data_IF_499469624227
#
_entry.id   IF_499469624227
#
_cell.length_a   1.000
_cell.length_b   1.000
_cell.length_c   1.000
_cell.angle_alpha   90.00
_cell.angle_beta   90.00
_cell.angle_gamma   90.00
#
_symmetry.space_group_name_H-M   'P 1'
#
loop_
_entity.id
_entity.type
_entity.pdbx_description
1 polymer ?
#
# COMPACT_ATOMS: atom_id res chain seq x y z
N UNK A 1 -18.22 8.97 -16.21
CA UNK A 1 -17.92 9.39 -14.92
C UNK A 1 -16.89 10.47 -14.78
N UNK A 2 -17.50 10.72 -13.40
CA UNK A 2 -16.50 11.88 -12.45
C UNK A 2 -15.39 11.28 -11.76
N UNK A 3 -14.60 12.01 -11.63
CA UNK A 3 -13.96 11.49 -10.53
C UNK A 3 -13.52 12.33 -9.76
N UNK A 4 -13.18 12.65 -8.26
CA UNK A 4 -13.10 13.47 -7.50
C UNK A 4 -11.95 12.95 -6.66
N UNK A 5 -10.78 13.84 -5.93
CA UNK A 5 -9.91 13.52 -5.18
C UNK A 5 -10.41 14.33 -4.12
N UNK A 6 -10.80 14.31 -2.76
CA UNK A 6 -11.40 14.67 -1.81
C UNK A 6 -10.28 15.29 -0.44
N UNK A 7 -10.30 15.99 0.17
CA UNK A 7 -9.78 15.75 1.48
C UNK A 7 -10.71 15.40 2.45
N UNK A 8 -10.15 15.68 3.90
CA UNK A 8 -11.37 15.59 4.85
C UNK A 8 -12.06 16.16 4.85
N UNK A 9 -12.34 17.20 4.29
CA UNK A 9 -13.39 18.28 4.73
C UNK A 9 -14.87 18.06 3.51
N UNK A 10 -14.39 17.37 2.44
CA UNK A 10 -15.06 17.02 1.35
C UNK A 10 -14.39 18.36 0.79
N UNK A 11 -13.56 18.57 -0.21
CA UNK A 11 -13.25 19.86 -0.73
C UNK A 11 -12.23 19.21 -1.97
N UNK A 12 -11.97 19.90 -3.23
CA UNK A 12 -11.38 19.26 -4.37
C UNK A 12 -9.56 19.28 -3.86
N UNK A 13 -8.92 18.40 -3.89
CA UNK A 13 -7.40 18.59 -3.62
C UNK A 13 -6.62 19.32 -4.87
N UNK A 14 -5.84 19.78 -4.27
CA UNK A 14 -4.92 21.05 -5.45
C UNK A 14 -3.53 19.54 -5.92
N UNK A 15 -2.89 20.17 -7.12
CA UNK A 15 -1.97 19.37 -7.48
C UNK A 15 -1.03 19.22 -6.65
N UNK A 16 -0.46 17.91 -6.30
CA UNK A 16 0.66 17.44 -5.30
C UNK A 16 -0.26 17.22 -3.52
N UNK A 17 -1.56 17.74 -3.58
CA UNK A 17 -2.62 17.06 -2.60
C UNK A 17 -2.88 15.90 -2.97
N UNK A 18 -2.67 15.19 -1.24
CA UNK A 18 -3.02 13.40 -1.51
C UNK A 18 -5.02 13.84 -0.80
N UNK A 19 -5.16 12.71 -1.68
CA UNK A 19 -7.16 13.00 -1.05
C UNK A 19 -7.37 11.60 -1.02
N UNK A 20 -8.94 11.21 -0.64
CA UNK A 20 -9.87 10.19 -1.17
C UNK A 20 -10.04 9.89 -2.39
N UNK A 21 -10.45 8.93 -3.00
CA UNK A 21 -10.71 9.03 -4.73
C UNK A 21 -12.41 8.50 -4.05
N UNK A 22 -12.89 9.26 -4.78
CA UNK A 22 -14.70 9.68 -5.12
C UNK A 22 -15.06 9.30 -6.30
N UNK A 23 -16.24 8.88 -7.03
CA UNK A 23 -16.55 8.19 -8.18
C UNK A 23 -18.48 8.56 -8.16
N UNK A 24 -18.30 9.05 -9.24
CA UNK A 24 -19.70 9.34 -9.98
C UNK A 24 -19.79 8.77 -10.93
N UNK A 25 -20.16 7.36 -11.44
CA UNK A 25 -21.01 7.17 -12.79
C UNK A 25 -22.20 7.60 -13.26
N UNK A 26 -22.03 8.06 -14.57
CA UNK A 26 -22.63 9.08 -15.46
C UNK A 26 -23.47 8.29 -16.51
N UNK A 27 -23.21 6.41 -16.41
CA UNK A 27 -23.99 6.03 -17.52
C UNK A 27 -24.29 4.60 -17.07
N UNK A 28 -23.93 3.98 -15.98
CA UNK A 28 -24.57 3.16 -15.24
C UNK A 28 -26.18 2.90 -14.73
N UNK A 29 -27.30 2.67 -15.89
CA UNK A 29 -28.40 3.16 -15.47
C UNK A 29 -28.69 2.03 -14.00
N UNK A 30 -28.44 1.22 -14.52
CA UNK A 30 -29.20 -0.08 -13.36
C UNK A 30 -28.47 0.00 -11.79
N UNK A 31 -27.24 0.37 -11.65
CA UNK A 31 -27.25 0.40 -10.32
C UNK A 31 -25.97 1.95 -10.54
N UNK A 32 -26.21 2.99 -10.72
CA UNK A 32 -26.11 4.35 -10.51
C UNK A 32 -25.26 4.65 -9.41
N UNK A 33 -23.55 4.43 -9.29
CA UNK A 33 -22.87 5.14 -7.74
C UNK A 33 -22.73 6.53 -8.30
N UNK A 34 -23.24 6.96 -7.13
CA UNK A 34 -23.20 9.08 -6.98
C UNK A 34 -21.81 9.33 -5.86
N UNK A 35 -20.82 9.87 -6.05
CA UNK A 35 -20.06 10.31 -4.79
C UNK A 35 -19.89 9.24 -3.95
N UNK A 36 -19.52 7.98 -4.59
CA UNK A 36 -19.07 6.61 -3.76
C UNK A 36 -17.74 6.66 -3.78
N UNK A 37 -17.34 6.99 -2.01
CA UNK A 37 -15.95 6.46 -1.93
C UNK A 37 -15.02 5.01 -2.04
N UNK A 38 -14.55 5.28 -3.03
CA UNK A 38 -13.61 3.09 -3.03
C UNK A 38 -13.09 3.19 -2.50
N UNK A 39 -12.41 3.98 -1.11
CA UNK A 39 -11.49 3.83 -0.25
C UNK A 39 -10.12 3.96 -0.36
N UNK A 40 -10.04 4.26 -1.99
CA UNK A 40 -8.42 4.54 -2.67
C UNK A 40 -7.88 5.57 -2.20
N UNK A 41 -6.71 6.28 -2.10
CA UNK A 41 -6.29 7.29 -2.14
C UNK A 41 -5.38 7.54 -2.92
N UNK A 42 -5.41 8.86 -3.77
CA UNK A 42 -4.27 9.16 -4.63
C UNK A 42 -4.29 10.66 -4.62
N UNK A 43 -2.43 10.86 -5.42
CA UNK A 43 -2.25 12.25 -5.64
C UNK A 43 -2.50 13.17 -6.74
N UNK A 44 -2.92 14.17 -6.51
CA UNK A 44 -3.35 15.00 -8.12
C UNK A 44 -1.88 15.10 -8.49
N UNK A 45 -1.85 15.36 -9.62
CA UNK A 45 -1.01 15.42 -10.70
C UNK A 45 -1.35 16.74 -11.29
N UNK A 46 -0.74 17.58 -11.81
CA UNK A 46 -0.81 18.26 -12.91
C UNK A 46 -1.21 18.29 -14.19
N UNK A 47 -1.83 19.24 -14.35
CA UNK A 47 -2.58 19.15 -15.88
C UNK A 47 -1.62 18.74 -17.04
N UNK A 48 -2.26 17.57 -17.82
CA UNK A 48 -1.39 16.90 -18.83
C UNK A 48 -1.44 17.82 -20.11
N UNK A 49 -0.46 18.31 -20.45
CA UNK A 49 -0.30 18.78 -22.16
C UNK A 49 -0.94 18.61 -22.58
N UNK A 50 -1.77 17.15 -22.87
CA UNK A 50 -2.46 16.77 -23.84
C UNK A 50 -3.82 17.55 -24.49
N UNK A 51 -4.22 18.46 -23.55
CA UNK A 51 -4.94 19.19 -24.18
C UNK A 51 -6.56 18.67 -23.01
N UNK A 52 -6.51 17.55 -22.88
CA UNK A 52 -7.65 17.39 -21.83
C UNK A 52 -7.32 18.07 -20.76
N UNK A 53 -8.69 18.43 -19.88
CA UNK A 53 -9.16 19.18 -18.79
C UNK A 53 -9.59 18.37 -17.82
N UNK A 54 -9.07 16.94 -18.02
CA UNK A 54 -9.56 15.66 -17.06
C UNK A 54 -9.15 15.75 -15.49
N UNK A 55 -8.89 15.20 -14.35
CA UNK A 55 -8.36 15.34 -13.26
C UNK A 55 -7.39 14.39 -13.31
N UNK A 56 -5.78 14.60 -13.05
CA UNK A 56 -5.01 13.88 -13.53
C UNK A 56 -5.02 13.31 -11.96
N UNK A 57 -4.55 12.16 -12.02
CA UNK A 57 -4.02 11.51 -10.84
C UNK A 57 -2.48 11.08 -10.75
N UNK A 58 -1.62 11.87 -10.00
CA UNK A 58 0.02 11.45 -10.21
C UNK A 58 0.74 10.14 -9.41
N UNK A 59 0.09 9.36 -8.61
CA UNK A 59 0.40 8.15 -8.24
C UNK A 59 -1.41 8.06 -7.51
N UNK A 60 -1.17 6.55 -7.20
CA UNK A 60 -2.41 5.68 -6.57
C UNK A 60 -1.60 5.65 -5.47
N UNK A 61 -1.77 5.70 -3.83
CA UNK A 61 -1.02 5.61 -3.01
C UNK A 61 -1.39 4.15 -2.25
N UNK A 62 -2.79 3.68 -2.23
CA UNK A 62 -2.92 2.59 -2.02
C UNK A 62 -4.56 2.44 -1.17
N UNK A 63 -5.16 1.55 -0.18
CA UNK A 63 -6.47 1.68 0.20
C UNK A 63 -6.31 2.15 1.54
N UNK A 64 -7.36 2.72 1.99
CA UNK A 64 -6.72 3.47 3.36
C UNK A 64 -7.14 1.85 4.28
N UNK A 65 -7.34 0.73 4.03
CA UNK A 65 -6.96 -0.21 5.11
C UNK A 65 -5.90 -1.08 4.51
N UNK A 66 -5.31 -1.73 5.47
CA UNK A 66 -3.42 -2.31 5.82
C UNK A 66 -2.79 -0.89 5.57
N UNK A 67 -3.12 0.34 6.41
CA UNK A 67 -1.94 1.26 6.41
C UNK A 67 -1.14 0.88 7.58
N UNK A 68 0.36 1.01 7.36
CA UNK A 68 1.43 0.30 8.64
C UNK A 68 1.71 1.95 9.06
N UNK A 69 0.69 1.48 10.54
CA UNK A 69 1.18 2.57 11.57
C UNK A 69 2.43 2.70 12.32
N UNK A 70 3.21 3.97 12.68
CA UNK A 70 3.69 4.38 12.80
C UNK A 70 4.14 4.28 14.54
N UNK A 71 4.95 3.79 15.45
CA UNK A 71 5.30 4.23 16.74
C UNK A 71 5.04 5.94 17.05
N UNK A 72 4.80 6.77 16.10
CA UNK A 72 4.42 8.00 16.39
C UNK A 72 3.04 8.57 16.00
N UNK A 73 2.54 7.18 16.06
CA UNK A 73 1.11 7.57 15.24
C UNK A 73 0.61 7.61 13.72
N UNK A 74 1.68 8.18 12.98
CA UNK A 74 1.29 8.24 11.72
C UNK A 74 1.63 6.90 11.00
N UNK A 75 0.13 7.18 9.67
CA UNK A 75 -0.08 6.39 8.84
C UNK A 75 0.55 6.36 7.36
N UNK A 76 1.42 5.41 6.89
CA UNK A 76 2.05 5.21 5.81
C UNK A 76 1.31 4.28 4.78
N UNK A 77 1.09 4.00 3.60
CA UNK A 77 1.32 3.04 2.53
C UNK A 77 2.58 2.06 2.65
N UNK A 78 2.57 0.95 2.74
CA UNK A 78 3.77 0.46 2.74
C UNK A 78 3.95 -0.37 1.47
N UNK A 79 2.63 -0.44 0.24
CA UNK A 79 2.60 -0.61 -1.32
C UNK A 79 4.38 -0.11 -1.90
N UNK A 80 4.67 0.71 -1.27
CA UNK A 80 5.69 1.50 -2.38
C UNK A 80 7.07 0.67 -2.11
N UNK A 81 7.82 -0.38 -0.61
CA UNK A 81 8.62 -0.56 0.17
C UNK A 81 8.58 -2.06 -0.16
N UNK A 82 7.27 -2.53 -0.26
CA UNK A 82 7.23 -4.38 -0.36
C UNK A 82 8.04 -4.35 -1.68
N UNK A 83 7.52 -3.93 -2.34
CA UNK A 83 8.01 -4.04 -4.29
C UNK A 83 9.03 -4.11 -4.23
N UNK A 84 10.07 -3.52 -3.40
CA UNK A 84 11.78 -3.04 -3.65
C UNK A 84 12.45 -5.11 -2.72
N UNK A 85 11.74 -5.25 -1.71
CA UNK A 85 12.45 -6.25 -0.68
C UNK A 85 11.84 -7.74 -1.71
N UNK A 86 11.61 -7.47 -2.33
CA UNK A 86 11.10 -9.17 -3.13
C UNK A 86 12.05 -9.15 -4.17
N UNK A 87 13.31 -8.07 -4.27
CA UNK A 87 14.11 -8.12 -5.75
C UNK A 87 15.52 -8.38 -4.87
N UNK A 88 15.29 -8.58 -3.44
CA UNK A 88 16.89 -8.42 -3.27
C UNK A 88 17.05 -9.93 -2.89
N UNK A 89 16.39 -10.83 -3.07
CA UNK A 89 16.53 -12.27 -2.93
C UNK A 89 15.71 -13.30 -3.82
N UNK A 90 16.10 -14.40 -3.39
CA UNK A 90 15.28 -15.41 -4.17
C UNK A 90 13.78 -15.66 -3.66
N UNK A 91 13.69 -14.33 -3.48
CA UNK A 91 11.62 -14.19 -2.72
C UNK A 91 10.87 -15.03 -4.23
N UNK A 92 9.96 -15.49 -4.14
CA UNK A 92 8.73 -16.04 -4.63
C UNK A 92 7.78 -15.16 -4.30
N UNK A 93 7.69 -15.17 -2.73
CA UNK A 93 6.51 -14.28 -2.32
C UNK A 93 6.83 -13.86 -1.27
N UNK A 94 6.57 -12.45 -0.79
CA UNK A 94 6.34 -11.73 0.48
C UNK A 94 5.22 -11.20 0.86
N UNK A 95 4.95 -11.38 2.14
CA UNK A 95 3.66 -10.92 2.95
C UNK A 95 4.42 -10.29 4.45
N UNK A 96 4.33 -8.77 4.32
CA UNK A 96 4.21 -8.06 5.60
C UNK A 96 3.27 -7.87 6.99
N UNK A 97 3.44 -8.16 7.69
CA UNK A 97 2.29 -8.51 8.62
C UNK A 97 2.47 -7.66 10.17
N UNK A 98 2.08 -6.33 9.91
CA UNK A 98 2.31 -5.59 11.38
C UNK A 98 1.43 -6.30 12.61
N UNK A 99 2.20 -6.89 13.31
CA UNK A 99 1.52 -7.70 14.86
C UNK A 99 1.19 -6.44 15.80
N UNK A 100 2.01 -5.49 16.08
CA UNK A 100 2.08 -4.63 16.77
C UNK A 100 2.36 -3.09 16.08
N UNK A 101 2.48 -1.86 17.21
CA UNK A 101 3.12 -0.73 16.50
C UNK A 101 4.67 -0.94 17.19
N UNK A 102 5.09 -1.89 17.43
CA UNK A 102 6.80 -2.41 18.09
C UNK A 102 7.34 -3.28 16.78
N UNK A 103 6.07 -4.15 16.53
CA UNK A 103 6.65 -5.67 15.72
C UNK A 103 6.39 -5.87 14.13
N UNK A 104 7.21 -6.10 13.20
CA UNK A 104 6.87 -6.32 11.89
C UNK A 104 7.48 -7.88 11.74
N UNK A 105 6.47 -8.52 10.81
CA UNK A 105 6.50 -9.68 10.36
C UNK A 105 6.99 -9.92 8.97
N UNK A 106 7.68 -10.30 8.40
CA UNK A 106 8.00 -10.52 6.88
C UNK A 106 8.42 -12.10 6.58
N UNK A 107 7.29 -12.31 6.33
CA UNK A 107 7.24 -14.18 5.65
C UNK A 107 7.30 -13.90 4.20
N UNK A 108 8.32 -15.01 3.91
CA UNK A 108 8.46 -14.96 2.70
C UNK A 108 9.16 -16.84 2.22
N UNK A 109 8.24 -16.77 0.97
CA UNK A 109 8.72 -17.91 0.07
C UNK A 109 9.54 -17.84 -0.94
N UNK A 110 10.90 -19.02 -0.77
CA UNK A 110 11.55 -18.51 -1.88
C UNK A 110 12.00 -19.87 -2.73
N UNK A 111 12.83 -19.77 -3.69
CA UNK A 111 13.03 -20.44 -4.82
C UNK A 111 14.30 -21.28 -4.58
N UNK A 112 14.80 -20.54 -3.76
CA UNK A 112 16.18 -21.50 -3.05
C UNK A 112 16.52 -21.40 -1.54
N UNK A 113 17.52 -21.55 -0.42
CA UNK A 113 17.96 -21.51 0.45
C UNK A 113 18.46 -19.81 0.29
N UNK A 114 18.16 -19.26 1.18
CA UNK A 114 18.90 -18.06 0.52
C UNK A 114 20.17 -17.87 1.94
N UNK A 115 21.02 -17.18 1.06
CA UNK A 115 22.70 -16.98 1.97
C UNK A 115 22.57 -16.05 3.03
N UNK A 116 23.56 -16.41 3.81
CA UNK A 116 23.66 -15.59 4.98
C UNK A 116 24.02 -13.99 4.47
N UNK A 117 24.66 -13.56 3.97
CA UNK A 117 25.22 -12.47 3.28
C UNK A 117 23.56 -11.29 2.33
N UNK A 118 22.73 -12.53 1.67
CA UNK A 118 21.83 -11.90 1.28
C UNK A 118 20.57 -11.58 2.65
N UNK A 119 20.55 -12.58 3.29
CA UNK A 119 19.76 -12.32 4.83
C UNK A 119 19.84 -11.00 5.47
N UNK A 120 21.28 -10.81 5.49
CA UNK A 120 22.01 -9.46 6.14
C UNK A 120 21.61 -8.62 5.02
N UNK A 121 21.76 -8.02 3.95
CA UNK A 121 21.60 -7.08 3.10
C UNK A 121 20.39 -6.80 2.97
N UNK A 122 18.97 -7.84 3.06
CA UNK A 122 17.68 -8.02 2.97
C UNK A 122 17.38 -7.06 4.42
N UNK A 123 17.52 -7.82 5.84
CA UNK A 123 16.86 -7.04 6.24
C UNK A 123 17.93 -5.81 7.25
N UNK A 124 18.70 -5.60 6.62
CA UNK A 124 19.26 -4.14 6.48
C UNK A 124 18.53 -2.82 5.90
N UNK A 125 18.61 -3.19 4.28
CA UNK A 125 17.21 -2.52 3.88
C UNK A 125 15.76 -2.58 4.55
N UNK A 126 15.67 -3.64 4.86
CA UNK A 126 14.06 -3.68 5.68
C UNK A 126 13.83 -2.44 6.52
N UNK A 127 14.93 -2.71 7.44
CA UNK A 127 15.19 -2.36 8.52
C UNK A 127 15.23 -0.66 8.28
N UNK A 128 16.22 -0.18 7.59
CA UNK A 128 16.65 1.04 7.18
C UNK A 128 15.32 2.03 6.45
N UNK A 129 14.53 1.28 5.36
CA UNK A 129 13.39 1.60 4.80
C UNK A 129 12.41 1.79 5.55
N UNK A 130 12.32 1.15 7.26
CA UNK A 130 11.29 1.46 8.44
C UNK A 130 11.84 2.27 8.92
N UNK A 131 13.19 2.72 8.90
CA UNK A 131 13.80 3.61 9.83
C UNK A 131 13.89 3.17 11.07
N UNK A 132 14.49 1.91 11.39
CA UNK A 132 14.78 1.15 12.75
C UNK A 132 13.24 1.61 13.72
N UNK A 133 12.18 1.55 13.65
CA UNK A 133 11.20 1.98 14.59
C UNK A 133 10.72 0.77 14.87
N UNK A 134 10.89 -0.33 14.42
CA UNK A 134 10.17 -1.56 14.61
C UNK A 134 11.02 -3.00 14.59
N UNK A 135 10.64 -3.67 15.58
CA UNK A 135 11.43 -5.02 15.50
C UNK A 135 11.10 -5.88 13.96
N UNK A 136 12.05 -6.16 13.87
CA UNK A 136 11.48 -6.84 12.33
C UNK A 136 11.77 -8.58 12.66
N UNK A 137 10.84 -9.18 12.43
CA UNK A 137 11.04 -10.99 12.36
C UNK A 137 11.12 -11.46 11.02
N UNK A 138 12.02 -12.24 10.10
CA UNK A 138 11.91 -12.86 9.15
C UNK A 138 11.42 -14.10 9.44
N UNK A 139 10.60 -14.72 8.69
CA UNK A 139 9.84 -15.88 8.40
C UNK A 139 10.12 -16.82 7.25
N UNK A 140 10.36 -17.72 7.39
CA UNK A 140 10.78 -18.39 5.94
C UNK A 140 9.50 -19.35 5.99
N UNK A 141 8.43 -19.35 4.75
CA UNK A 141 7.44 -19.99 4.94
C UNK A 141 7.69 -21.19 3.41
N UNK A 142 6.87 -22.35 3.20
CA UNK A 142 6.62 -22.94 2.12
C UNK A 142 5.21 -22.37 1.36
N UNK A 143 4.48 -21.77 1.89
CA UNK A 143 2.95 -20.97 1.54
C UNK A 143 2.56 -20.03 2.24
N UNK A 144 2.55 -18.67 1.40
CA UNK A 144 1.35 -17.54 2.04
C UNK A 144 -0.10 -18.28 1.44
N UNK A 145 -0.69 -18.30 2.11
CA UNK A 145 -2.13 -18.26 2.17
C UNK A 145 -2.78 -17.13 1.69
N UNK A 146 -3.66 -17.14 0.27
CA UNK A 146 -4.66 -16.31 0.15
C UNK A 146 -5.74 -16.24 0.89
N UNK A 147 -6.25 -14.59 1.33
CA UNK A 147 -7.66 -15.12 2.16
C UNK A 147 -9.05 -15.67 1.64
N UNK A 148 -9.98 -16.11 1.99
CA UNK A 148 -10.92 -16.71 1.90
C UNK A 148 -11.46 -16.22 0.55
N UNK A 149 -11.62 -14.80 0.11
CA UNK A 149 -12.15 -14.36 -1.27
C UNK A 149 -10.87 -14.37 -2.32
N UNK A 150 -9.69 -15.39 -2.01
CA UNK A 150 -9.09 -15.77 -3.02
C UNK A 150 -7.56 -14.64 -3.27
N UNK A 151 -7.84 -13.31 -2.57
CA UNK A 151 -7.29 -12.34 -2.77
C UNK A 151 -5.50 -12.36 -2.10
N UNK A 152 -4.85 -11.90 -2.57
CA UNK A 152 -3.20 -12.29 -2.00
C UNK A 152 -3.22 -11.02 -1.24
N UNK A 153 -2.97 -10.98 0.06
CA UNK A 153 -2.66 -9.79 0.84
C UNK A 153 -1.39 -9.53 1.02
N UNK A 154 -0.23 -8.47 0.17
CA UNK A 154 1.11 -8.73 0.77
C UNK A 154 1.14 -7.41 1.91
N UNK A 155 0.75 -7.34 2.34
CA UNK A 155 0.77 -6.12 3.76
C UNK A 155 -0.67 -6.45 4.51
N UNK A 156 -0.62 -6.78 5.55
CA UNK A 156 -1.88 -6.68 6.80
C UNK A 156 -1.61 -5.92 7.92
N UNK A 157 -2.49 -5.33 8.63
CA UNK A 157 -2.17 -4.52 9.84
C UNK A 157 -3.20 -5.72 10.86
N UNK A 158 -2.69 -5.90 11.53
CA UNK A 158 -2.79 -6.12 13.38
C UNK A 158 -3.61 -5.22 14.30
N UNK A 159 -3.04 -3.78 13.99
CA UNK A 159 -3.22 -2.67 14.76
C UNK A 159 -4.58 -2.21 14.56
N UNK A 160 -5.28 -1.86 15.48
CA UNK A 160 -6.53 -1.55 14.95
C UNK A 160 -6.03 0.09 15.12
N UNK A 161 -6.33 1.26 14.41
CA UNK A 161 -6.35 2.52 14.13
C UNK A 161 -8.05 2.77 15.37
#
# INVERSE_FOLDING_TARGET
>A
MIVEILDENDQPCAPGQIGRVVLTDLHNYAMPFIRYEIGDYAEVGEYCSCGRKLPVLRRILGRSRNLLVLPSGDLIWPSYILSNWAKLGPILQIQVIQRSVEVIEVRMVLSRAITENEEAILHQHICADLKNQFQVKLLYVDEIPRAANGKYEDFISEVVV
#
